data_IF_744210131915
#
_entry.id   IF_744210131915
#
_cell.length_a   1.000
_cell.length_b   1.000
_cell.length_c   1.000
_cell.angle_alpha   90.00
_cell.angle_beta   90.00
_cell.angle_gamma   90.00
#
_symmetry.space_group_name_H-M   'P 1'
#
loop_
_entity.id
_entity.type
_entity.pdbx_description
1 polymer ?
#
# COMPACT_ATOMS: atom_id res chain seq x y z
N UNK A 1 2.08 -19.29 21.78
CA UNK A 1 2.35 -17.47 21.37
C UNK A 1 0.95 -17.46 21.71
N UNK A 2 0.65 -16.17 22.76
CA UNK A 2 -0.64 -15.64 22.62
C UNK A 2 -1.22 -14.72 21.66
N UNK A 3 -2.62 -15.48 21.24
CA UNK A 3 -3.16 -15.38 20.20
C UNK A 3 -3.11 -13.84 19.74
N UNK A 4 -3.24 -12.96 20.94
CA UNK A 4 -3.50 -11.12 20.37
C UNK A 4 -1.93 -11.10 19.92
N UNK A 5 -1.02 -11.01 20.41
CA UNK A 5 0.81 -10.67 20.19
C UNK A 5 0.51 -11.40 18.27
N UNK A 6 0.26 -12.58 17.92
CA UNK A 6 -0.01 -12.97 16.74
C UNK A 6 -0.26 -12.37 15.71
N UNK A 7 -1.97 -11.87 16.12
CA UNK A 7 -2.55 -10.45 15.46
C UNK A 7 -1.47 -9.37 15.28
N UNK A 8 -1.41 -9.18 16.28
CA UNK A 8 -0.18 -7.70 16.19
C UNK A 8 0.49 -7.57 14.96
N UNK A 9 1.47 -8.81 15.36
CA UNK A 9 3.05 -9.54 14.00
C UNK A 9 2.05 -9.66 13.00
N UNK A 10 1.19 -10.09 12.78
CA UNK A 10 0.58 -10.82 11.38
C UNK A 10 0.24 -9.38 10.68
N UNK A 11 -0.39 -8.00 11.35
CA UNK A 11 -0.74 -7.09 10.73
C UNK A 11 0.29 -6.66 10.54
N UNK A 12 1.61 -6.54 10.94
CA UNK A 12 2.33 -5.48 10.59
C UNK A 12 3.32 -4.53 11.05
N UNK A 13 2.78 -3.85 12.10
CA UNK A 13 2.80 -2.57 12.45
C UNK A 13 3.70 -1.58 12.43
N UNK A 14 4.47 -2.17 11.38
CA UNK A 14 5.50 -1.15 10.67
C UNK A 14 4.85 0.02 9.55
N UNK A 15 3.73 -0.90 9.09
CA UNK A 15 2.99 -0.13 7.63
C UNK A 15 2.15 0.16 8.23
N UNK A 16 1.37 0.63 9.69
CA UNK A 16 0.58 0.64 10.49
C UNK A 16 0.35 2.27 10.07
N UNK A 17 1.22 3.24 10.38
CA UNK A 17 1.84 4.70 10.18
C UNK A 17 1.49 4.68 8.98
N UNK A 18 2.03 4.11 7.57
CA UNK A 18 2.13 4.77 7.14
C UNK A 18 0.69 5.10 6.17
N UNK A 19 -0.24 4.34 6.00
CA UNK A 19 -1.65 4.23 5.43
C UNK A 19 -2.12 5.30 6.37
N UNK A 20 -2.06 5.06 7.18
CA UNK A 20 -2.70 6.38 8.60
C UNK A 20 -2.50 7.61 8.54
N UNK A 21 -1.19 7.99 8.09
CA UNK A 21 -0.65 9.14 7.95
C UNK A 21 -1.05 10.06 6.35
N UNK A 22 -0.98 9.08 5.24
CA UNK A 22 -1.52 9.09 4.03
C UNK A 22 -3.01 9.48 4.40
N UNK A 23 -3.78 8.92 5.08
CA UNK A 23 -5.18 9.59 5.07
C UNK A 23 -5.43 10.57 5.90
N UNK A 24 -4.75 10.69 6.89
CA UNK A 24 -4.70 12.10 7.91
C UNK A 24 -3.98 13.51 6.83
N UNK A 25 -3.20 13.34 5.80
CA UNK A 25 -2.14 14.09 4.96
C UNK A 25 -3.66 14.42 3.76
N UNK A 26 -4.51 13.41 3.29
CA UNK A 26 -5.57 13.77 2.30
C UNK A 26 -6.64 14.38 2.96
N UNK A 27 -7.01 14.12 4.25
CA UNK A 27 -8.09 15.13 5.03
C UNK A 27 -7.73 16.33 5.00
N UNK A 28 -6.42 16.67 5.25
CA UNK A 28 -6.06 18.13 5.58
C UNK A 28 -5.53 18.72 3.98
N UNK A 29 -5.28 18.15 3.57
CA UNK A 29 -4.98 18.77 2.28
C UNK A 29 -6.48 19.08 1.27
N UNK A 30 -7.37 18.56 1.81
CA UNK A 30 -8.96 18.74 1.10
C UNK A 30 -9.50 19.35 2.13
N UNK A 31 -9.27 20.28 3.11
CA UNK A 31 -9.52 21.24 3.91
C UNK A 31 -10.29 20.71 5.00
N UNK A 32 -10.28 19.64 5.08
CA UNK A 32 -10.76 18.51 6.72
C UNK A 32 -9.75 19.22 7.51
N UNK A 33 -10.80 19.22 9.15
CA UNK A 33 -10.14 19.21 10.17
C UNK A 33 -10.15 17.50 11.27
N UNK A 34 -9.08 17.49 11.91
CA UNK A 34 -9.20 16.77 12.85
C UNK A 34 -10.42 15.94 13.89
N UNK A 35 -11.28 15.47 12.78
CA UNK A 35 -12.22 14.97 13.48
C UNK A 35 -12.52 13.89 14.21
N UNK A 36 -13.53 13.58 14.93
CA UNK A 36 -13.14 11.96 15.31
C UNK A 36 -13.60 11.06 14.28
N UNK A 37 -14.09 11.71 13.18
CA UNK A 37 -13.72 10.66 12.29
C UNK A 37 -12.70 10.59 11.19
N UNK A 38 -11.74 11.32 11.23
CA UNK A 38 -10.70 11.47 11.11
C UNK A 38 -9.83 10.36 11.99
N UNK A 39 -9.91 10.45 13.57
CA UNK A 39 -9.20 9.67 14.51
C UNK A 39 -9.63 8.57 13.77
N UNK A 40 -11.13 7.94 13.61
CA UNK A 40 -11.76 6.66 13.40
C UNK A 40 -10.78 6.36 11.78
N UNK A 41 -10.79 6.61 11.35
CA UNK A 41 -9.61 6.23 9.78
C UNK A 41 -8.93 6.17 10.09
N UNK A 42 -7.76 6.85 10.88
CA UNK A 42 -6.95 6.55 11.42
C UNK A 42 -6.16 5.20 12.16
N UNK A 43 -7.43 5.36 13.24
CA UNK A 43 -6.92 3.97 13.64
C UNK A 43 -7.69 2.91 13.20
N UNK A 44 -8.86 2.33 12.29
CA UNK A 44 -9.37 1.74 11.48
C UNK A 44 -8.28 1.16 10.87
N UNK A 45 -7.49 1.79 9.72
CA UNK A 45 -6.03 1.00 8.87
C UNK A 45 -5.39 0.48 9.54
N UNK A 46 -4.93 0.68 10.70
CA UNK A 46 -4.32 -0.77 11.72
C UNK A 46 -4.97 -1.78 11.77
N UNK A 47 -6.25 -2.21 12.05
CA UNK A 47 -7.28 -3.13 12.30
C UNK A 47 -7.07 -3.76 10.76
N UNK A 48 -7.44 -2.64 9.35
CA UNK A 48 -7.55 -3.59 8.45
C UNK A 48 -6.50 -4.15 7.91
N UNK A 49 -4.81 -3.94 8.57
CA UNK A 49 -4.34 -4.51 8.30
C UNK A 49 -4.42 -6.03 8.61
N UNK A 50 -4.63 -6.53 9.37
CA UNK A 50 -5.36 -7.87 9.65
C UNK A 50 -5.53 -8.47 8.19
N UNK A 51 -6.80 -7.69 7.62
CA UNK A 51 -7.44 -8.12 6.26
C UNK A 51 -6.08 -8.33 4.94
N UNK A 52 -5.50 -7.38 4.93
CA UNK A 52 -4.23 -7.79 3.72
C UNK A 52 -2.93 -8.63 4.25
N UNK A 53 -3.11 -8.46 5.53
CA UNK A 53 -1.10 -9.46 5.37
C UNK A 53 -1.67 -10.57 6.22
N UNK A 54 -2.82 -10.73 6.98
CA UNK A 54 -3.48 -12.65 7.19
C UNK A 54 -4.07 -12.73 6.22
N UNK A 55 -4.41 -12.56 5.43
CA UNK A 55 -4.69 -13.28 4.13
C UNK A 55 -3.75 -13.51 3.00
N UNK A 56 -2.72 -12.80 3.57
CA UNK A 56 -1.34 -13.07 2.27
C UNK A 56 -0.73 -13.94 2.94
N UNK A 57 -0.51 -14.25 4.28
CA UNK A 57 0.13 -14.70 5.27
C UNK A 57 -0.41 -16.78 4.89
N UNK A 58 -1.95 -16.56 4.80
CA UNK A 58 -2.08 -17.70 4.69
C UNK A 58 -1.95 -18.73 3.36
N UNK A 59 -2.30 -17.75 2.73
CA UNK A 59 -2.61 -17.96 1.07
C UNK A 59 -0.81 -18.30 0.59
N UNK A 60 0.30 -17.79 1.37
CA UNK A 60 1.32 -17.57 0.38
C UNK A 60 2.21 -18.85 1.50
N UNK A 61 1.25 -19.20 2.62
CA UNK A 61 2.18 -20.06 3.34
C UNK A 61 3.35 -21.39 2.63
N UNK A 62 2.92 -22.07 1.30
CA UNK A 62 3.54 -23.13 0.92
C UNK A 62 4.71 -22.13 0.13
N UNK A 63 4.67 -21.03 -0.44
CA UNK A 63 5.86 -20.50 -1.34
C UNK A 63 6.71 -19.54 0.13
N UNK A 64 6.39 -18.98 1.41
CA UNK A 64 7.02 -18.49 2.48
C UNK A 64 7.90 -19.45 3.09
N UNK A 65 7.56 -21.24 3.32
CA UNK A 65 8.56 -21.42 3.53
C UNK A 65 9.79 -21.41 2.65
N UNK A 66 9.69 -21.61 1.51
CA UNK A 66 10.99 -21.66 0.49
C UNK A 66 11.40 -20.23 0.48
N UNK A 67 11.24 -19.09 0.82
CA UNK A 67 12.01 -17.85 1.51
C UNK A 67 12.55 -17.99 2.22
N UNK A 68 14.32 -17.33 2.23
CA UNK A 68 14.65 -17.11 3.17
C UNK A 68 14.87 -15.47 4.21
N UNK A 69 13.98 -14.91 3.29
CA UNK A 69 13.26 -13.53 3.74
C UNK A 69 12.40 -13.15 4.69
N UNK A 70 11.87 -14.52 5.37
CA UNK A 70 10.59 -13.92 6.38
C UNK A 70 10.85 -13.56 7.51
N UNK A 71 12.17 -14.43 8.26
CA UNK A 71 12.57 -13.17 9.40
C UNK A 71 13.21 -11.85 9.35
N UNK A 72 12.22 -10.96 8.71
CA UNK A 72 12.63 -9.52 8.47
C UNK A 72 11.50 -8.78 9.04
N UNK A 73 11.82 -7.77 9.03
CA UNK A 73 10.61 -6.61 9.75
C UNK A 73 9.53 -5.63 8.11
N UNK A 74 10.13 -6.22 7.08
CA UNK A 74 9.41 -6.60 6.27
C UNK A 74 8.35 -7.57 5.76
N UNK A 75 9.01 -8.90 5.64
CA UNK A 75 8.74 -10.13 5.38
C UNK A 75 7.70 -10.66 6.57
N UNK A 76 7.46 -10.58 7.78
CA UNK A 76 6.55 -10.92 9.14
C UNK A 76 7.77 -12.08 9.31
N UNK A 77 6.79 -13.08 9.59
CA UNK A 77 7.35 -14.50 10.00
C UNK A 77 6.54 -15.67 9.24
N UNK A 78 6.91 -16.67 9.78
CA UNK A 78 5.56 -17.76 8.79
C UNK A 78 5.00 -18.46 9.62
N UNK A 79 3.67 -17.94 9.06
CA UNK A 79 2.50 -18.24 10.23
C UNK A 79 2.34 -19.66 10.05
N UNK A 80 2.23 -20.39 11.40
CA UNK A 80 1.53 -21.67 11.44
C UNK A 80 0.41 -22.01 10.97
N UNK A 81 0.39 -23.21 10.36
CA UNK A 81 -0.75 -23.59 9.72
C UNK A 81 -2.10 -23.70 10.83
N UNK A 82 -1.74 -24.54 12.11
CA UNK A 82 -2.76 -24.44 13.16
C UNK A 82 -3.34 -22.72 13.54
N UNK A 83 -2.69 -22.11 13.14
CA UNK A 83 -3.18 -20.49 13.16
C UNK A 83 -4.68 -19.93 11.81
N UNK A 84 -4.02 -20.86 10.33
CA UNK A 84 -4.71 -19.91 9.66
C UNK A 84 -6.11 -19.96 9.49
N UNK A 85 -6.93 -20.55 10.29
CA UNK A 85 -8.41 -20.33 10.43
C UNK A 85 -8.23 -19.36 11.57
N UNK A 86 -7.81 -19.19 12.55
CA UNK A 86 -8.01 -17.82 13.35
C UNK A 86 -7.39 -16.49 12.73
N UNK A 87 -6.84 -16.45 11.98
CA UNK A 87 -6.31 -15.51 11.32
C UNK A 87 -6.94 -15.06 10.26
N UNK A 88 -7.71 -16.11 9.40
CA UNK A 88 -8.86 -15.55 8.59
C UNK A 88 -9.87 -15.05 8.91
N UNK A 89 -10.46 -15.96 10.33
CA UNK A 89 -11.69 -15.06 10.73
C UNK A 89 -11.55 -13.67 11.18
N UNK A 90 -10.29 -13.66 11.82
CA UNK A 90 -9.61 -12.45 11.98
C UNK A 90 -9.43 -11.11 11.13
N UNK A 91 -9.05 -11.24 9.72
CA UNK A 91 -9.07 -10.89 8.63
C UNK A 91 -10.59 -10.35 8.42
N UNK A 92 -11.57 -11.43 8.49
CA UNK A 92 -13.11 -11.56 8.05
C UNK A 92 -13.46 -10.06 9.02
N UNK A 93 -13.33 -10.15 10.30
CA UNK A 93 -13.31 -9.32 11.58
C UNK A 93 -13.39 -8.10 11.49
N UNK A 94 -11.76 -7.65 10.59
CA UNK A 94 -11.58 -6.70 10.73
C UNK A 94 -11.98 -5.96 9.47
N UNK A 95 -12.47 -6.84 8.08
CA UNK A 95 -12.96 -6.14 6.86
C UNK A 95 -14.32 -5.72 7.40
N UNK A 96 -15.24 -6.41 8.43
CA UNK A 96 -16.34 -5.68 8.30
C UNK A 96 -16.46 -5.01 9.39
N UNK A 97 -15.42 -4.84 10.58
CA UNK A 97 -15.34 -3.65 11.37
C UNK A 97 -15.25 -2.19 10.39
N UNK A 98 -14.55 -2.38 9.60
CA UNK A 98 -14.50 -0.83 8.62
C UNK A 98 -15.18 -0.94 7.88
N UNK A 99 -16.38 -2.06 6.85
CA UNK A 99 -17.22 -1.91 6.31
C UNK A 99 -18.58 -1.03 7.10
N UNK A 100 -18.45 -1.85 8.47
CA UNK A 100 -19.71 -0.96 8.98
C UNK A 100 -19.49 0.25 9.61
N UNK A 101 -18.49 0.92 9.95
CA UNK A 101 -17.64 2.14 10.15
C UNK A 101 -18.10 3.10 8.99
N UNK A 102 -17.76 2.20 7.63
CA UNK A 102 -17.80 3.05 6.55
C UNK A 102 -18.80 2.95 6.23
N UNK A 103 -20.31 2.33 6.51
CA UNK A 103 -21.75 2.79 6.32
C UNK A 103 -21.85 3.53 6.89
N UNK A 104 -21.88 3.29 8.45
CA UNK A 104 -22.02 4.47 9.22
C UNK A 104 -22.21 6.27 8.78
N UNK A 105 -20.66 6.10 8.26
CA UNK A 105 -20.17 7.47 7.98
C UNK A 105 -20.72 7.89 6.83
N UNK A 106 -20.87 6.94 5.29
CA UNK A 106 -21.78 7.48 4.53
C UNK A 106 -23.06 7.68 4.71
N UNK A 107 -24.03 6.99 5.80
CA UNK A 107 -25.31 7.64 5.96
C UNK A 107 -25.59 8.88 6.64
N UNK A 108 -24.70 8.94 7.51
CA UNK A 108 -24.63 10.40 8.35
C UNK A 108 -24.18 11.28 7.04
N UNK A 109 -23.25 10.92 5.99
CA UNK A 109 -22.90 12.04 4.83
C UNK A 109 -24.03 11.75 3.74
N UNK A 110 -24.95 10.89 3.96
CA UNK A 110 -26.25 10.89 2.60
C UNK A 110 -25.31 10.87 1.53
N UNK A 111 -24.07 10.40 1.21
CA UNK A 111 -23.23 9.85 0.19
C UNK A 111 -22.59 7.96 0.35
N UNK A 112 -22.36 7.42 -1.13
CA UNK A 112 -21.77 6.17 -0.48
C UNK A 112 -20.55 5.80 -0.78
N UNK A 113 -19.69 7.60 -1.67
CA UNK A 113 -18.60 7.19 -1.58
C UNK A 113 -17.39 6.21 -0.89
N UNK A 114 -17.58 6.50 0.57
CA UNK A 114 -16.87 6.23 1.73
C UNK A 114 -17.08 4.47 1.07
N UNK A 115 -18.52 3.80 1.38
CA UNK A 115 -18.83 2.91 1.61
C UNK A 115 -18.16 1.87 0.51
N UNK A 116 -18.12 2.57 -0.99
CA UNK A 116 -18.00 2.03 -2.12
C UNK A 116 -16.60 2.14 -1.90
N UNK A 117 -15.80 2.74 -1.42
CA UNK A 117 -14.65 3.11 -1.75
C UNK A 117 -13.59 1.76 -0.62
N UNK A 118 -14.15 1.88 0.70
CA UNK A 118 -14.00 0.56 1.46
C UNK A 118 -14.60 -0.90 0.76
N UNK A 119 -15.61 -1.00 0.15
CA UNK A 119 -15.89 -2.59 -0.58
C UNK A 119 -14.67 -2.67 -1.62
N UNK A 120 -14.21 -1.48 -2.30
CA UNK A 120 -13.16 -1.88 -3.09
C UNK A 120 -11.91 -1.89 -2.61
N UNK A 121 -11.65 -1.40 -1.72
CA UNK A 121 -10.53 -2.26 -0.64
C UNK A 121 -10.69 -3.07 -0.37
N UNK A 122 -11.45 -3.63 0.70
CA UNK A 122 -12.00 -5.12 0.86
C UNK A 122 -11.54 -6.01 0.05
N UNK A 123 -12.08 -5.90 -1.15
CA UNK A 123 -12.20 -6.72 -2.53
C UNK A 123 -10.62 -6.81 -3.03
N UNK A 124 -10.08 -5.59 -3.07
CA UNK A 124 -8.92 -5.93 -3.71
C UNK A 124 -7.85 -6.37 -2.65
N UNK A 125 -7.63 -6.29 -1.47
CA UNK A 125 -6.93 -6.75 -0.04
C UNK A 125 -7.24 -7.99 -0.25
N UNK A 126 -8.43 -8.90 -0.70
CA UNK A 126 -9.07 -10.38 -0.78
C UNK A 126 -8.06 -11.07 -2.35
N UNK A 127 -8.64 -9.95 -3.23
CA UNK A 127 -8.35 -10.89 -4.66
C UNK A 127 -6.98 -10.48 -5.05
N UNK A 128 -6.11 -9.74 -4.53
CA UNK A 128 -4.55 -9.75 -4.18
C UNK A 128 -3.91 -10.95 -4.27
N UNK A 129 -4.27 -11.53 -2.71
CA UNK A 129 -3.67 -12.82 -2.36
C UNK A 129 -4.12 -13.83 -2.45
N UNK A 130 -5.97 -14.31 -2.74
CA UNK A 130 -6.73 -15.48 -2.47
C UNK A 130 -6.93 -16.01 -3.77
N UNK A 131 -6.88 -17.69 -3.99
CA UNK A 131 -7.38 -17.52 -5.26
C UNK A 131 -8.54 -17.45 -5.75
N UNK A 132 -9.33 -17.93 -7.10
CA UNK A 132 -8.44 -18.21 -7.82
C UNK A 132 -7.86 -16.70 -8.39
N UNK A 133 -8.38 -15.72 -8.14
CA UNK A 133 -7.90 -14.77 -8.75
C UNK A 133 -6.42 -14.10 -8.89
N UNK A 134 -5.83 -14.25 -7.13
CA UNK A 134 -4.91 -13.38 -7.19
C UNK A 134 -3.84 -12.68 -7.96
N UNK A 135 -4.36 -11.44 -7.91
CA UNK A 135 -3.36 -10.19 -8.60
C UNK A 135 -2.39 -10.42 -8.71
N UNK A 136 -1.80 -10.43 -7.48
CA UNK A 136 -0.12 -10.44 -7.51
C UNK A 136 0.50 -11.37 -8.13
N UNK A 137 -0.01 -12.31 -9.23
CA UNK A 137 0.42 -13.41 -9.89
C UNK A 137 0.10 -12.86 -11.28
N UNK A 138 -0.40 -11.89 -11.11
CA UNK A 138 -0.88 -11.32 -12.68
C UNK A 138 -0.05 -9.93 -13.25
N UNK A 139 0.88 -10.10 -14.10
CA UNK A 139 1.73 -9.26 -14.06
C UNK A 139 1.09 -8.25 -14.86
N UNK A 140 1.76 -6.59 -14.58
CA UNK A 140 1.49 -5.25 -14.81
C UNK A 140 0.16 -4.99 -13.78
N UNK A 141 -0.77 -6.10 -13.96
CA UNK A 141 -2.12 -6.17 -12.88
C UNK A 141 -1.48 -6.13 -11.45
N UNK A 142 -0.80 -7.00 -11.38
CA UNK A 142 -0.25 -6.76 -9.83
C UNK A 142 0.12 -5.51 -9.61
N UNK A 143 0.97 -4.40 -9.60
CA UNK A 143 0.98 -3.24 -10.06
C UNK A 143 0.19 -2.38 -9.59
N UNK A 144 -0.82 -2.21 -11.12
CA UNK A 144 -2.05 -1.63 -10.98
C UNK A 144 -2.83 -1.95 -9.89
N UNK A 145 -3.02 -2.83 -9.21
CA UNK A 145 -3.91 -2.81 -8.32
C UNK A 145 -3.71 -2.27 -7.12
N UNK A 146 -2.13 -2.11 -6.99
CA UNK A 146 -1.93 -1.69 -5.46
C UNK A 146 -1.87 -0.29 -5.95
N UNK A 147 -2.17 0.20 -7.11
CA UNK A 147 -2.70 2.11 -7.55
C UNK A 147 -3.88 2.03 -7.18
N UNK A 148 -4.71 1.26 -7.56
CA UNK A 148 -6.45 1.08 -7.60
C UNK A 148 -6.75 1.00 -5.74
N UNK A 149 -5.95 0.19 -5.06
CA UNK A 149 -6.08 -0.21 -3.49
C UNK A 149 -5.80 1.49 -3.03
N UNK A 150 -4.59 1.76 -3.45
CA UNK A 150 -4.37 3.32 -2.85
C UNK A 150 -5.10 4.44 -3.43
N UNK A 151 -5.31 4.00 -4.39
CA UNK A 151 -6.79 5.27 -4.70
C UNK A 151 -8.15 4.86 -4.09
N UNK A 152 -8.26 3.57 -3.18
CA UNK A 152 -9.68 3.73 -2.55
C UNK A 152 -9.30 4.10 -1.08
N UNK A 153 -7.95 3.70 -0.41
CA UNK A 153 -7.93 4.47 0.39
C UNK A 153 -8.22 5.89 0.69
N UNK A 154 -7.05 6.68 -0.66
CA UNK A 154 -7.49 8.29 -0.92
C UNK A 154 -9.43 8.69 -0.91
N UNK A 155 -10.04 7.97 -1.64
CA UNK A 155 -11.23 8.25 -1.62
C UNK A 155 -12.02 7.86 -0.32
N UNK A 156 -11.37 6.98 0.63
CA UNK A 156 -12.04 7.06 1.95
C UNK A 156 -12.17 8.09 2.73
N UNK A 157 -10.56 8.45 2.49
CA UNK A 157 -10.07 10.11 3.62
C UNK A 157 -10.45 11.24 2.84
N UNK A 158 -10.76 11.30 1.39
CA UNK A 158 -11.72 12.56 0.86
C UNK A 158 -12.67 12.50 0.76
N UNK A 159 -13.50 11.80 0.98
CA UNK A 159 -15.29 11.36 1.25
C UNK A 159 -16.13 12.18 1.86
N UNK A 160 -15.39 12.91 3.14
CA UNK A 160 -15.94 13.99 3.88
C UNK A 160 -15.81 15.31 2.99
N UNK A 161 -15.12 15.82 2.20
CA UNK A 161 -15.17 16.49 1.20
C UNK A 161 -15.90 16.98 0.27
N UNK A 162 -16.24 15.57 -0.44
CA UNK A 162 -16.91 15.42 -1.92
C UNK A 162 -17.04 13.92 -2.58
N UNK A 163 -17.16 13.82 -3.40
CA UNK A 163 -17.69 12.73 -4.45
C UNK A 163 -16.16 12.27 -4.74
N UNK A 164 -16.18 10.95 -5.82
CA UNK A 164 -14.95 10.38 -6.88
C UNK A 164 -14.92 11.85 -7.56
N UNK A 165 -16.25 13.24 -7.98
CA UNK A 165 -15.76 13.57 -9.05
C UNK A 165 -14.93 14.98 -8.67
N UNK A 166 -15.04 14.77 -7.19
CA UNK A 166 -14.46 16.09 -6.93
C UNK A 166 -12.57 16.06 -6.74
N UNK A 167 -12.57 14.55 -6.90
CA UNK A 167 -10.97 13.97 -6.77
C UNK A 167 -9.90 14.76 -6.99
N UNK A 168 -8.58 15.50 -6.79
CA UNK A 168 -8.05 16.09 -7.16
C UNK A 168 -7.18 15.74 -8.51
N UNK A 169 -7.03 16.37 -9.48
CA UNK A 169 -6.11 16.00 -10.62
C UNK A 169 -4.44 15.12 -9.64
N UNK A 170 -4.17 15.75 -8.98
CA UNK A 170 -2.86 15.47 -8.00
C UNK A 170 -2.88 14.62 -7.27
N UNK A 171 -4.59 13.63 -7.47
CA UNK A 171 -4.60 12.71 -5.95
C UNK A 171 -4.24 11.36 -7.55
N UNK A 172 -4.94 11.64 -8.65
CA UNK A 172 -4.71 10.57 -9.79
C UNK A 172 -3.25 10.47 -9.80
N UNK A 173 -2.71 11.54 -10.18
CA UNK A 173 -0.77 11.41 -10.21
C UNK A 173 -0.26 10.67 -8.75
N UNK A 174 -0.08 10.92 -7.87
CA UNK A 174 0.18 10.48 -6.64
C UNK A 174 -0.36 8.75 -6.79
N UNK A 175 -1.66 8.26 -7.28
CA UNK A 175 -2.29 7.06 -6.92
C UNK A 175 -1.69 6.16 -8.62
N UNK A 176 -1.25 6.77 -9.64
CA UNK A 176 -0.35 6.28 -10.37
C UNK A 176 0.70 5.87 -10.33
N UNK A 177 1.35 7.08 -9.54
CA UNK A 177 2.91 6.92 -8.31
C UNK A 177 3.17 5.29 -8.13
N UNK A 178 2.00 5.01 -7.54
CA UNK A 178 2.18 3.75 -6.43
C UNK A 178 2.33 2.21 -7.51
N UNK A 179 2.12 2.30 -8.55
CA UNK A 179 2.57 1.01 -9.24
C UNK A 179 4.01 1.12 -9.97
N UNK A 180 4.73 1.98 -10.10
CA UNK A 180 5.93 2.07 -10.77
C UNK A 180 6.83 1.77 -9.00
N UNK A 181 6.25 2.31 -8.15
CA UNK A 181 6.79 1.78 -7.00
C UNK A 181 6.80 0.22 -6.07
N UNK A 182 5.26 -0.20 -6.36
CA UNK A 182 5.05 -1.59 -6.80
C UNK A 182 6.00 -2.42 -7.33
N UNK A 183 5.97 -2.04 -8.03
CA UNK A 183 6.86 -2.56 -9.68
C UNK A 183 8.36 -2.96 -8.69
N UNK A 184 9.34 -1.84 -8.20
CA UNK A 184 9.88 -1.96 -8.00
C UNK A 184 10.32 -2.75 -6.47
N UNK A 185 9.24 -3.03 -5.57
CA UNK A 185 9.33 -4.01 -4.56
C UNK A 185 9.15 -5.53 -4.95
N UNK A 186 8.46 -5.47 -6.09
CA UNK A 186 8.74 -6.51 -7.10
C UNK A 186 10.22 -7.13 -7.68
N UNK A 187 10.42 -5.89 -8.11
CA UNK A 187 12.07 -6.51 -8.80
C UNK A 187 12.98 -6.93 -7.22
N UNK A 188 12.64 -6.00 -6.10
CA UNK A 188 13.40 -6.42 -5.35
C UNK A 188 13.27 -7.96 -4.38
N UNK A 189 12.11 -8.80 -5.30
CA UNK A 189 12.13 -9.99 -4.83
C UNK A 189 11.89 -11.23 -5.78
N UNK A 190 12.50 -10.14 -7.17
CA UNK A 190 12.38 -11.25 -8.57
C UNK A 190 13.45 -12.51 -8.30
N UNK A 191 14.54 -12.88 -7.63
CA UNK A 191 15.16 -14.10 -7.68
C UNK A 191 14.30 -15.12 -6.44
N UNK A 192 13.91 -14.58 -5.64
CA UNK A 192 12.93 -15.66 -5.03
C UNK A 192 11.30 -15.93 -5.45
N UNK A 193 10.74 -15.13 -5.86
CA UNK A 193 9.47 -14.64 -6.44
C UNK A 193 9.62 -15.81 -7.89
N UNK A 194 10.55 -15.62 -8.58
CA UNK A 194 11.04 -16.46 -10.27
C UNK A 194 11.19 -18.00 -9.75
N UNK A 195 11.96 -18.18 -8.23
CA UNK A 195 12.39 -19.81 -8.04
C UNK A 195 10.75 -20.25 -7.22
N UNK A 196 9.98 -19.50 -6.63
CA UNK A 196 8.25 -19.94 -6.02
C UNK A 196 7.73 -19.95 -7.75
N UNK A 197 8.03 -19.75 -8.40
CA UNK A 197 7.38 -19.91 -9.94
C UNK A 197 5.99 -18.63 -9.83
N UNK A 198 6.55 -17.60 -9.07
CA UNK A 198 5.34 -16.53 -9.13
C UNK A 198 5.64 -15.61 -10.52
N UNK A 199 4.63 -15.21 -11.10
CA UNK A 199 4.48 -14.23 -12.24
C UNK A 199 4.01 -13.15 -11.92
N UNK A 200 5.07 -12.52 -11.15
CA UNK A 200 4.72 -10.91 -11.02
C UNK A 200 5.49 -9.63 -12.39
N UNK A 201 4.99 -8.65 -12.35
CA UNK A 201 5.73 -7.43 -13.43
C UNK A 201 7.05 -7.72 -13.06
N UNK A 202 8.08 -8.44 -12.17
CA UNK A 202 9.60 -7.92 -12.67
C UNK A 202 9.64 -9.52 -12.99
N UNK A 203 9.02 -10.86 -12.53
CA UNK A 203 9.87 -12.04 -13.02
C UNK A 203 9.25 -12.13 -14.67
N UNK A 204 8.30 -11.40 -15.17
CA UNK A 204 7.74 -11.06 -16.30
C UNK A 204 8.52 -10.36 -17.12
N UNK A 205 8.57 -9.18 -17.06
CA UNK A 205 9.57 -7.78 -18.01
C UNK A 205 11.11 -8.17 -17.26
N UNK A 206 11.37 -8.83 -16.10
CA UNK A 206 13.15 -8.92 -15.99
C UNK A 206 13.26 -7.39 -15.15
N UNK A 207 14.34 -7.77 -14.46
CA UNK A 207 14.83 -6.55 -13.55
C UNK A 207 15.07 -5.34 -13.87
N UNK A 208 16.08 -5.14 -15.46
CA UNK A 208 16.35 -4.00 -16.03
C UNK A 208 14.89 -3.50 -16.56
N UNK A 209 14.04 -4.15 -17.30
CA UNK A 209 13.21 -3.57 -17.65
C UNK A 209 12.10 -3.24 -16.96
N UNK A 210 11.63 -3.77 -15.90
CA UNK A 210 10.87 -3.33 -14.84
C UNK A 210 11.58 -1.68 -14.19
N UNK A 211 12.82 -1.63 -13.77
CA UNK A 211 13.64 -0.36 -13.13
C UNK A 211 13.09 1.01 -14.07
N UNK A 212 13.33 -0.04 -15.54
CA UNK A 212 13.38 1.05 -16.70
C UNK A 212 11.79 1.97 -16.66
N UNK A 213 10.95 1.40 -16.92
CA UNK A 213 9.20 1.76 -16.74
C UNK A 213 8.63 2.32 -16.05
N UNK A 214 9.82 1.98 -15.04
CA UNK A 214 9.24 2.51 -12.96
C UNK A 214 9.60 3.99 -13.01
N UNK A 215 11.31 4.24 -13.83
CA UNK A 215 11.68 5.23 -13.93
C UNK A 215 10.80 6.19 -14.84
N UNK A 216 10.33 5.77 -16.35
CA UNK A 216 9.93 6.40 -17.11
C UNK A 216 8.51 6.74 -16.61
N UNK A 217 7.49 5.95 -16.22
CA UNK A 217 6.27 6.70 -15.66
C UNK A 217 6.35 7.64 -14.68
N UNK A 218 7.31 7.47 -13.39
CA UNK A 218 7.81 8.38 -12.13
C UNK A 218 8.08 9.69 -13.01
N UNK A 219 8.89 9.25 -14.02
CA UNK A 219 9.51 10.77 -14.74
C UNK A 219 8.27 11.48 -15.59
N UNK A 220 7.17 10.95 -16.29
CA UNK A 220 6.17 11.25 -16.37
C UNK A 220 5.26 11.98 -15.56
N UNK A 221 5.06 11.71 -14.88
CA UNK A 221 4.04 12.20 -13.34
C UNK A 221 5.18 13.47 -12.84
N UNK A 222 6.65 13.56 -12.64
CA UNK A 222 7.42 15.08 -12.32
C UNK A 222 6.77 15.51 -13.14
N UNK A 223 7.20 15.32 -14.49
CA UNK A 223 6.40 16.78 -15.98
C UNK A 223 5.10 17.50 -15.54
N UNK A 224 4.32 15.91 -15.70
CA UNK A 224 2.85 16.36 -15.82
C UNK A 224 2.27 16.98 -14.91
N UNK A 225 2.74 16.33 -13.56
CA UNK A 225 1.84 16.23 -12.10
C UNK A 225 2.00 18.02 -11.36
N UNK A 226 2.10 19.39 -11.74
CA UNK A 226 2.48 20.01 -11.56
C UNK A 226 2.58 20.36 -9.80
N UNK A 227 3.35 19.37 -9.46
CA UNK A 227 3.65 19.53 -7.64
C UNK A 227 4.18 20.45 -7.94
N UNK A 228 3.51 21.35 -6.40
CA UNK A 228 4.27 22.45 -5.97
C UNK A 228 5.06 22.14 -4.03
N UNK A 229 4.76 21.20 -3.83
CA UNK A 229 5.37 21.00 -2.16
C UNK A 229 6.62 20.19 -2.62
N UNK A 230 7.85 21.23 -2.02
CA UNK A 230 9.10 20.87 -2.01
C UNK A 230 9.32 19.36 -1.08
N UNK A 231 8.97 19.03 -0.55
CA UNK A 231 8.71 17.88 0.15
C UNK A 231 8.38 16.59 -0.18
N UNK A 232 7.26 16.83 -1.52
CA UNK A 232 6.69 15.85 -1.97
C UNK A 232 7.40 15.56 -3.31
N UNK A 233 8.03 16.85 -4.42
CA UNK A 233 8.78 17.00 -5.13
C UNK A 233 10.59 16.46 -5.14
N UNK A 234 10.94 16.52 -4.00
CA UNK A 234 11.95 15.85 -3.81
C UNK A 234 12.12 14.39 -2.76
N UNK A 235 10.81 14.02 -2.57
CA UNK A 235 10.87 12.41 -2.50
C UNK A 235 10.55 11.93 -3.80
N UNK A 236 9.09 12.50 -4.94
CA UNK A 236 9.43 11.71 -6.21
C UNK A 236 10.64 11.93 -7.03
N UNK A 237 11.36 12.58 -7.14
CA UNK A 237 12.44 12.63 -7.53
C UNK A 237 13.77 11.52 -6.63
N UNK A 238 13.22 11.27 -5.20
CA UNK A 238 14.31 10.58 -4.68
C UNK A 238 14.16 8.66 -5.43
N UNK A 239 12.44 8.40 -5.59
CA UNK A 239 12.41 7.21 -5.92
C UNK A 239 12.98 6.92 -7.83
N UNK A 240 12.90 8.13 -8.28
CA UNK A 240 13.52 8.41 -9.86
C UNK A 240 14.69 8.07 -10.01
N UNK A 241 15.89 8.44 -9.03
CA UNK A 241 17.04 8.13 -9.16
C UNK A 241 17.17 6.64 -8.61
N UNK A 242 16.26 6.35 -7.51
CA UNK A 242 16.08 4.57 -7.22
C UNK A 242 15.79 3.78 -8.43
N UNK A 243 14.99 4.17 -9.12
CA UNK A 243 14.56 3.42 -10.40
C UNK A 243 15.76 3.46 -11.09
N UNK A 244 16.66 4.55 -11.65
CA UNK A 244 17.48 4.77 -12.62
C UNK A 244 18.93 4.20 -12.27
N UNK A 245 19.27 4.00 -10.91
CA UNK A 245 20.20 3.23 -10.54
C UNK A 245 20.18 2.00 -10.41
N UNK A 246 18.72 1.39 -9.96
CA UNK A 246 18.29 -0.17 -10.17
C UNK A 246 18.48 -0.85 -11.82
N UNK A 247 18.33 0.31 -12.66
CA UNK A 247 18.50 0.19 -14.10
C UNK A 247 19.88 -0.02 -14.41
N UNK A 248 20.62 0.87 -13.85
CA UNK A 248 22.21 0.23 -14.20
C UNK A 248 22.46 -0.71 -13.72
N UNK A 249 22.24 -0.64 -12.13
CA UNK A 249 22.61 -2.01 -11.31
C UNK A 249 21.68 -2.45 -11.20
N UNK A 250 21.80 -3.75 -11.68
CA UNK A 250 20.11 -4.21 -11.33
C UNK A 250 20.07 -5.64 -10.14
N UNK A 251 20.67 -5.12 -8.96
CA UNK A 251 20.67 -5.68 -7.63
C UNK A 251 19.33 -5.35 -7.36
N UNK A 252 18.67 -6.52 -6.58
CA UNK A 252 17.43 -6.85 -5.28
C UNK A 252 18.03 -6.43 -3.92
N UNK A 253 19.36 -6.65 -3.76
CA UNK A 253 19.94 -6.24 -2.79
C UNK A 253 19.89 -4.80 -2.30
N UNK A 254 20.71 -3.94 -3.65
CA UNK A 254 20.03 -2.53 -3.49
C UNK A 254 19.28 -1.94 -3.25
N UNK A 255 18.37 -2.43 -4.15
CA UNK A 255 16.51 -2.23 -4.29
C UNK A 255 15.53 -1.99 -2.95
N UNK A 256 16.24 -3.39 -2.40
CA UNK A 256 15.63 -3.49 -0.57
C UNK A 256 15.94 -2.89 0.36
N UNK A 257 17.61 -2.50 0.54
CA UNK A 257 17.80 -1.23 1.11
C UNK A 257 17.21 0.11 0.76
N UNK A 258 17.66 0.58 -0.43
CA UNK A 258 17.02 1.86 -1.09
C UNK A 258 15.24 2.13 0.15
N UNK A 259 14.50 1.27 -0.11
CA UNK A 259 13.54 0.85 -0.15
C UNK A 259 13.18 1.06 1.11
N UNK A 260 13.60 0.19 2.20
CA UNK A 260 13.33 -0.28 3.40
C UNK A 260 14.45 0.86 4.45
N UNK A 261 15.13 1.50 3.87
CA UNK A 261 16.35 2.43 4.93
C UNK A 261 15.96 3.52 4.64
N UNK A 262 15.93 4.14 3.30
CA UNK A 262 15.38 5.72 3.08
C UNK A 262 14.40 5.94 2.20
N UNK A 263 13.40 4.64 1.71
CA UNK A 263 12.49 5.16 0.77
C UNK A 263 11.34 5.59 1.60
N UNK A 264 11.05 4.31 2.67
CA UNK A 264 9.91 4.57 3.86
C UNK A 264 9.78 5.37 4.47
N UNK A 265 11.60 5.95 5.11
CA UNK A 265 11.36 6.80 5.85
C UNK A 265 11.34 8.33 5.53
N UNK A 266 11.46 8.19 4.47
CA UNK A 266 11.19 9.33 3.31
C UNK A 266 10.07 9.41 3.36
N UNK A 267 9.45 8.85 2.77
CA UNK A 267 7.92 8.89 2.72
C UNK A 267 7.46 9.50 4.20
N UNK A 268 7.45 8.86 5.01
CA UNK A 268 7.07 9.19 6.26
C UNK A 268 7.07 10.75 6.77
N UNK A 269 8.86 11.27 6.29
CA UNK A 269 9.09 12.32 7.31
C UNK A 269 8.64 13.84 6.05
N UNK A 270 8.40 13.31 4.58
CA UNK A 270 7.60 13.49 3.71
C UNK A 270 6.17 14.11 3.84
N UNK A 271 5.54 12.97 4.76
CA UNK A 271 4.12 13.24 5.16
C UNK A 271 4.35 13.89 6.55
N UNK A 272 5.12 13.52 7.00
CA UNK A 272 5.10 14.70 8.29
C UNK A 272 5.34 16.11 8.17
N UNK A 273 6.41 16.32 7.42
CA UNK A 273 6.44 17.88 7.00
C UNK A 273 5.25 18.16 6.30
N UNK A 274 4.57 17.66 5.22
CA UNK A 274 3.41 17.83 4.73
C UNK A 274 2.39 18.47 5.66
N UNK A 275 1.76 17.58 6.58
CA UNK A 275 0.86 18.26 7.68
C UNK A 275 1.39 19.13 8.47
N UNK A 276 2.70 19.51 8.93
CA UNK A 276 3.21 20.41 9.39
C UNK A 276 2.99 21.65 8.91
N UNK A 277 2.67 21.54 7.64
CA UNK A 277 2.67 22.86 6.80
C UNK A 277 1.66 23.28 6.90
N UNK A 278 0.20 22.18 6.82
CA UNK A 278 -1.20 22.57 7.31
C UNK A 278 -1.34 23.61 8.08
N UNK A 279 -0.57 23.35 9.02
CA UNK A 279 -1.04 24.10 10.91
C UNK A 279 -0.12 25.50 10.53
N UNK A 280 1.19 26.12 9.71
CA UNK A 280 1.49 27.23 9.46
C UNK A 280 0.83 28.07 9.08
#
# INVERSE_FOLDING_TARGET
MNRFLLLVRVSRPAFWLVLSLISVVILFSSGGSFTWLALLNFILFPVFALMVFGVNDVYDYETDKLSKRKPSRAGGYLLSKEYHRFVMRSAVISAGILITASAFFSFFLSDLTNLFATLLLVFLAYTYSAPPVRLKERPIIDSLSNSLFMWAVFLIAFSHKGSLLDFPLIGYYAVLGIAPIHAMFAFADYSSDKKAGMTTIATFLGKRATAFISALIILVIILLSGLKNEALISFVWLIFFFCVACFFFPSETLARKLFSTVGLPALSLTLIIFLYQQFL
#
